data_IF_249839031886
#
_entry.id   IF_249839031886
#
_cell.length_a   1.000
_cell.length_b   1.000
_cell.length_c   1.000
_cell.angle_alpha   90.00
_cell.angle_beta   90.00
_cell.angle_gamma   90.00
#
_symmetry.space_group_name_H-M   'P 1'
#
loop_
_entity.id
_entity.type
_entity.pdbx_description
1 polymer ?
#
# COMPACT_ATOMS: atom_id res chain seq x y z
N UNK A 1 0.95 8.78 14.48
CA UNK A 1 0.31 7.18 14.66
C UNK A 1 -1.00 6.58 14.41
N UNK A 2 -2.15 7.70 14.88
CA UNK A 2 -3.26 6.70 14.42
C UNK A 2 -3.69 6.90 13.31
N UNK A 3 -3.55 7.84 12.38
CA UNK A 3 -3.63 8.04 11.24
C UNK A 3 -2.84 6.74 10.36
N UNK A 4 -1.75 6.88 10.34
CA UNK A 4 -0.76 5.76 9.73
C UNK A 4 -2.02 4.24 9.74
N UNK A 5 -1.90 4.31 11.15
CA UNK A 5 -2.98 2.73 11.65
C UNK A 5 -4.15 2.95 11.06
N UNK A 6 -5.11 3.99 10.90
CA UNK A 6 -6.03 3.89 10.33
C UNK A 6 -6.01 3.80 8.67
N UNK A 7 -5.01 4.03 7.79
CA UNK A 7 -4.32 4.27 6.20
C UNK A 7 -4.48 2.62 6.26
N UNK A 8 -3.73 1.69 7.00
CA UNK A 8 -3.28 0.57 6.62
C UNK A 8 -4.14 -0.17 7.14
N UNK A 9 -5.19 -0.26 8.56
CA UNK A 9 -6.48 -0.86 8.09
C UNK A 9 -7.61 -0.52 6.93
N UNK A 10 -7.51 0.35 6.71
CA UNK A 10 -8.73 0.67 5.41
C UNK A 10 -8.29 -0.07 3.98
N UNK A 11 -6.50 0.12 3.98
CA UNK A 11 -6.24 -0.59 2.47
C UNK A 11 -6.07 -1.87 2.88
N UNK A 12 -6.20 -2.66 4.13
CA UNK A 12 -6.70 -4.15 4.21
C UNK A 12 -7.93 -4.20 3.96
N UNK A 13 -9.19 -3.83 4.22
CA UNK A 13 -10.51 -3.77 4.18
C UNK A 13 -10.56 -3.65 2.73
N UNK A 14 -10.06 -2.66 1.92
CA UNK A 14 -10.18 -1.92 0.48
C UNK A 14 -9.53 -2.95 -0.50
N UNK A 15 -8.52 -3.72 -0.22
CA UNK A 15 -8.12 -4.64 -0.46
C UNK A 15 -8.97 -6.13 -0.67
N UNK A 16 -9.20 -6.83 0.38
CA UNK A 16 -10.50 -7.61 0.56
C UNK A 16 -11.62 -7.89 -0.13
N UNK A 17 -12.40 -6.42 0.20
CA UNK A 17 -13.28 -6.01 -0.69
C UNK A 17 -13.28 -6.18 -2.53
N UNK A 18 -11.64 -5.82 -2.87
CA UNK A 18 -11.84 -5.83 -4.32
C UNK A 18 -11.31 -7.10 -4.73
N UNK A 19 -11.00 -7.79 -3.77
CA UNK A 19 -10.60 -9.24 -4.46
C UNK A 19 -9.49 -9.62 -4.42
N UNK A 20 -9.01 -9.40 -3.66
CA UNK A 20 -7.21 -9.80 -3.10
C UNK A 20 -6.72 -10.21 -2.03
N UNK A 21 -8.35 -11.30 -1.86
CA UNK A 21 -7.85 -12.71 -0.32
C UNK A 21 -6.78 -13.09 -0.72
N UNK A 22 -6.13 -13.17 -1.75
CA UNK A 22 -5.20 -14.53 -2.13
C UNK A 22 -3.56 -13.90 -1.48
N UNK A 23 -3.82 -12.55 -1.31
CA UNK A 23 -2.56 -11.44 -1.11
C UNK A 23 -2.68 -10.09 -1.62
N UNK A 24 -1.98 -8.90 -1.05
CA UNK A 24 -1.61 -7.86 -1.65
C UNK A 24 -0.30 -7.13 -1.12
N UNK A 25 0.41 -6.24 -1.49
CA UNK A 25 0.95 -5.43 -1.01
C UNK A 25 1.05 -4.18 -0.52
N UNK A 26 1.52 -3.27 0.03
CA UNK A 26 1.01 -2.37 0.53
C UNK A 26 2.77 -1.17 0.38
N UNK A 27 2.19 0.01 -0.08
CA UNK A 27 3.48 0.36 -0.36
C UNK A 27 2.88 2.00 -0.14
N UNK A 28 4.25 2.35 0.95
CA UNK A 28 4.03 4.12 1.19
C UNK A 28 5.47 4.58 0.70
N UNK A 29 5.57 5.69 0.15
CA UNK A 29 6.53 6.20 -0.50
C UNK A 29 6.99 7.24 0.37
N UNK A 30 8.27 7.64 0.72
CA UNK A 30 8.50 8.85 1.68
C UNK A 30 10.16 9.14 1.20
N UNK A 31 9.25 10.73 0.45
CA UNK A 31 10.61 11.76 0.29
C UNK A 31 11.42 11.35 -1.56
N UNK A 32 12.06 11.84 -1.78
CA UNK A 32 12.70 11.59 -3.10
C UNK A 32 13.25 9.88 -3.05
N UNK A 33 13.76 9.48 -2.48
CA UNK A 33 14.48 8.43 -3.03
C UNK A 33 13.71 7.33 -3.02
N UNK A 34 12.82 7.54 -1.71
CA UNK A 34 11.58 6.53 -1.61
C UNK A 34 10.32 6.55 -2.81
N UNK A 35 10.82 7.45 -3.82
CA UNK A 35 9.95 7.55 -5.49
C UNK A 35 8.64 8.30 -4.65
N UNK A 36 8.86 9.13 -3.74
CA UNK A 36 7.43 10.10 -3.53
C UNK A 36 7.19 11.24 -4.76
N UNK A 37 5.84 11.55 -5.17
CA UNK A 37 6.02 12.21 -6.26
C UNK A 37 4.91 13.67 -5.68
N UNK A 38 4.23 13.15 -4.42
CA UNK A 38 3.14 13.87 -4.24
C UNK A 38 3.36 13.71 -2.60
N UNK A 39 3.54 14.59 -2.02
CA UNK A 39 4.13 15.15 -1.18
C UNK A 39 2.95 15.02 0.45
N UNK A 40 2.09 14.52 0.07
CA UNK A 40 0.88 13.92 1.35
C UNK A 40 1.22 12.35 1.24
N UNK A 41 0.59 12.23 2.50
CA UNK A 41 0.42 10.67 2.92
C UNK A 41 -0.39 10.06 2.26
N UNK A 42 -0.10 9.14 1.61
CA UNK A 42 -0.89 7.93 0.87
C UNK A 42 -0.71 6.98 1.01
N UNK A 43 -1.03 5.76 0.57
CA UNK A 43 -0.63 4.34 0.48
C UNK A 43 -1.56 3.97 -0.97
N UNK A 44 -0.22 2.79 -1.14
CA UNK A 44 -1.04 2.24 -2.49
C UNK A 44 -0.80 0.70 -2.15
N UNK A 45 -2.26 0.40 -2.85
CA UNK A 45 -2.39 -0.93 -2.68
C UNK A 45 -2.61 -1.65 -3.81
N UNK A 46 -1.66 -2.75 -4.05
CA UNK A 46 -1.02 -3.73 -5.22
C UNK A 46 -1.64 -4.96 -4.69
N UNK A 47 -2.55 -5.66 -5.57
CA UNK A 47 -3.02 -7.05 -6.19
C UNK A 47 -3.44 -7.39 -7.08
N UNK A 48 -3.86 -8.69 -6.98
CA UNK A 48 -4.09 -9.41 -8.19
C UNK A 48 -3.51 -9.83 -9.29
N UNK A 49 -2.50 -9.97 -8.72
CA UNK A 49 -0.97 -11.03 -9.68
C UNK A 49 -0.19 -11.35 -8.59
N UNK A 50 0.76 -11.72 -8.77
CA UNK A 50 1.62 -12.47 -8.07
C UNK A 50 3.27 -11.21 -7.44
N UNK A 51 3.33 -10.70 -6.78
CA UNK A 51 4.34 -10.02 -6.42
C UNK A 51 5.46 -10.90 -5.77
N UNK A 52 6.96 -9.71 -6.27
CA UNK A 52 8.13 -10.78 -6.51
C UNK A 52 8.65 -10.17 -5.54
N UNK A 53 10.14 -10.82 -5.34
CA UNK A 53 11.07 -9.83 -4.32
C UNK A 53 12.11 -9.68 -5.43
N UNK A 54 12.80 -8.37 -4.88
CA UNK A 54 13.06 -7.69 -4.10
C UNK A 54 11.52 -7.02 -4.19
N UNK A 55 11.02 -5.91 -3.29
CA UNK A 55 9.96 -5.28 -3.30
C UNK A 55 10.26 -3.78 -4.12
N UNK A 56 11.22 -3.48 -4.71
CA UNK A 56 11.56 -2.60 -5.56
C UNK A 56 12.75 -2.29 -6.86
#
# INVERSE_FOLDING_TARGET
KALAGHILFTAQRLALELGCEKGFRVVMNCNEEGGQTVYHIHMHVLGQRQMHWPPG
#
